data_IF_947377065698
#
_entry.id   IF_947377065698
#
_cell.length_a   1.000
_cell.length_b   1.000
_cell.length_c   1.000
_cell.angle_alpha   90.00
_cell.angle_beta   90.00
_cell.angle_gamma   90.00
#
_symmetry.space_group_name_H-M   'P 1'
#
loop_
_entity.id
_entity.type
_entity.pdbx_description
1 polymer ?
#
# COMPACT_ATOMS: atom_id res chain seq x y z
N UNK A 1 -13.62 9.07 28.56
CA UNK A 1 -13.80 9.49 27.19
C UNK A 1 -12.24 8.38 26.88
N UNK A 2 -13.18 7.66 25.75
CA UNK A 2 -12.48 6.51 25.32
C UNK A 2 -11.35 6.43 24.43
N UNK A 3 -10.16 6.95 24.63
CA UNK A 3 -9.09 7.29 23.68
C UNK A 3 -8.88 5.99 22.26
N UNK A 4 -9.76 5.80 21.30
CA UNK A 4 -9.60 4.77 20.28
C UNK A 4 -8.29 5.22 19.72
N UNK A 5 -7.17 4.73 20.26
CA UNK A 5 -6.20 4.23 19.44
C UNK A 5 -6.02 3.96 18.15
N UNK A 6 -5.44 4.77 17.03
CA UNK A 6 -5.59 4.69 15.81
C UNK A 6 -4.72 3.86 15.48
N UNK A 7 -4.52 2.22 15.28
CA UNK A 7 -4.36 1.01 15.41
C UNK A 7 -4.13 0.83 13.88
N UNK A 8 -3.16 1.64 12.85
CA UNK A 8 -2.93 1.24 10.99
C UNK A 8 -2.76 0.19 11.46
N UNK A 9 -2.81 -0.72 10.64
CA UNK A 9 -2.50 -2.00 10.43
C UNK A 9 -0.73 -1.88 9.03
N UNK A 10 -0.23 -1.31 10.41
CA UNK A 10 1.28 -1.75 9.40
C UNK A 10 1.28 -2.97 9.10
N UNK A 11 2.13 -3.42 8.02
CA UNK A 11 1.98 -5.03 7.15
C UNK A 11 2.78 -5.57 8.33
N UNK A 12 2.26 -7.07 8.41
CA UNK A 12 3.13 -7.67 9.87
C UNK A 12 3.87 -8.24 8.93
N UNK A 13 5.32 -7.66 9.44
CA UNK A 13 6.67 -8.01 9.24
C UNK A 13 6.83 -9.26 9.69
N UNK A 14 6.85 -10.38 9.11
CA UNK A 14 7.42 -11.55 9.34
C UNK A 14 8.56 -11.37 10.11
N UNK A 15 9.22 -11.58 11.04
CA UNK A 15 10.72 -10.73 11.40
C UNK A 15 11.39 -12.55 11.08
N UNK A 16 11.99 -12.24 9.93
CA UNK A 16 13.34 -13.07 9.32
C UNK A 16 14.33 -12.70 10.23
N UNK A 17 14.77 -13.15 10.57
CA UNK A 17 15.60 -13.60 12.09
C UNK A 17 16.84 -13.20 11.12
N UNK A 18 17.69 -12.25 10.87
CA UNK A 18 19.55 -12.19 10.30
C UNK A 18 19.66 -13.83 10.91
N UNK A 19 19.67 -14.95 10.60
CA UNK A 19 20.77 -15.46 11.09
C UNK A 19 22.29 -15.06 10.83
N UNK A 20 23.26 -14.84 11.81
CA UNK A 20 24.18 -14.81 11.45
C UNK A 20 24.96 -15.84 11.58
N UNK A 21 25.82 -16.44 10.34
CA UNK A 21 26.82 -17.28 9.97
C UNK A 21 27.82 -16.44 10.44
N UNK A 22 28.11 -16.72 11.67
CA UNK A 22 30.14 -16.21 11.65
C UNK A 22 30.82 -17.28 11.83
N UNK A 23 31.93 -16.98 10.25
CA UNK A 23 33.17 -17.82 10.11
C UNK A 23 33.79 -16.96 9.89
N UNK A 24 35.06 -16.92 11.00
CA UNK A 24 36.34 -15.58 10.97
C UNK A 24 37.65 -16.67 9.57
N UNK A 25 37.80 -15.76 8.97
CA UNK A 25 39.13 -15.56 8.44
C UNK A 25 39.19 -14.81 7.66
N UNK A 26 40.14 -13.71 8.21
CA UNK A 26 41.18 -12.83 7.34
C UNK A 26 41.02 -11.97 6.53
N UNK A 27 42.08 -10.87 6.42
CA UNK A 27 41.82 -9.31 6.03
C UNK A 27 41.93 -9.77 4.26
N UNK A 28 41.36 -9.00 3.49
CA UNK A 28 41.79 -7.83 2.60
C UNK A 28 40.61 -6.96 2.70
N UNK A 29 41.17 -5.64 2.26
CA UNK A 29 40.15 -4.52 2.51
C UNK A 29 39.47 -4.82 1.05
N UNK A 30 38.28 -4.17 1.06
CA UNK A 30 36.85 -4.07 0.29
C UNK A 30 37.43 -2.83 -0.11
N UNK A 31 38.11 -2.52 -1.02
CA UNK A 31 37.50 -1.10 -2.50
C UNK A 31 36.32 -0.90 -1.96
N UNK A 32 36.15 0.67 -1.47
CA UNK A 32 35.09 0.77 -1.06
C UNK A 32 33.71 0.89 -2.63
N UNK A 33 32.92 -0.21 -3.20
CA UNK A 33 32.24 -0.49 -4.00
C UNK A 33 31.13 1.13 -3.82
N UNK A 34 30.98 1.94 -4.05
CA UNK A 34 29.95 2.96 -4.27
C UNK A 34 28.55 2.14 -4.72
N UNK A 35 27.46 1.53 -3.70
CA UNK A 35 26.36 1.29 -3.69
C UNK A 35 26.23 2.25 -5.00
N UNK A 36 25.60 1.54 -6.43
CA UNK A 36 24.35 2.81 -6.77
C UNK A 36 23.74 3.28 -6.33
N UNK A 37 23.83 4.17 -6.28
CA UNK A 37 22.79 5.14 -5.73
C UNK A 37 21.07 4.58 -6.10
N UNK A 38 20.69 3.55 -5.93
CA UNK A 38 19.32 2.83 -6.10
C UNK A 38 18.28 3.73 -5.76
N UNK A 39 17.34 4.77 -6.59
CA UNK A 39 16.24 5.35 -6.19
C UNK A 39 15.53 4.57 -5.53
N UNK A 40 15.24 5.35 -4.13
CA UNK A 40 14.56 4.35 -3.22
C UNK A 40 12.96 4.30 -3.68
N UNK A 41 13.21 5.37 -4.53
CA UNK A 41 10.94 5.65 -4.72
C UNK A 41 11.09 5.50 -6.43
N UNK A 42 11.25 4.30 -6.90
CA UNK A 42 11.42 4.47 -8.83
C UNK A 42 9.72 4.31 -9.06
N UNK A 43 9.65 4.90 -10.02
CA UNK A 43 8.50 5.17 -10.49
C UNK A 43 7.53 4.06 -11.12
N UNK A 44 8.36 3.32 -11.30
CA UNK A 44 8.13 1.92 -11.56
C UNK A 44 7.79 0.77 -10.53
N UNK A 45 6.95 0.04 -10.34
CA UNK A 45 5.90 -0.69 -9.12
C UNK A 45 6.22 -2.03 -9.08
N UNK A 46 6.79 -2.35 -8.38
CA UNK A 46 6.16 -4.04 -8.52
C UNK A 46 4.64 -4.25 -8.01
N UNK A 47 4.57 -5.31 -9.02
CA UNK A 47 2.86 -5.40 -9.14
C UNK A 47 2.20 -5.81 -7.17
N UNK A 48 3.29 -5.83 -6.19
CA UNK A 48 3.13 -5.88 -5.30
C UNK A 48 3.04 -5.00 -4.25
N UNK A 49 3.41 -3.72 -5.00
CA UNK A 49 3.44 -2.65 -4.30
C UNK A 49 2.45 -1.85 -4.48
N UNK A 50 2.64 -0.15 -4.04
CA UNK A 50 1.44 0.51 -3.94
C UNK A 50 1.98 1.99 -3.87
N UNK A 51 1.19 2.95 -4.64
CA UNK A 51 2.09 4.14 -4.59
C UNK A 51 1.65 5.21 -3.45
N UNK A 52 0.78 4.86 -2.68
CA UNK A 52 0.37 5.68 -1.28
C UNK A 52 1.37 5.43 0.04
N UNK A 53 1.71 4.12 -0.16
CA UNK A 53 2.22 3.05 1.08
C UNK A 53 3.99 4.11 0.42
N UNK A 54 4.63 4.02 -0.61
CA UNK A 54 5.84 4.78 -0.75
C UNK A 54 5.62 6.16 -0.36
N UNK A 55 4.17 6.86 -0.38
CA UNK A 55 4.24 8.09 -0.21
C UNK A 55 4.33 8.85 1.62
N UNK A 56 3.91 7.23 2.14
CA UNK A 56 3.90 7.79 3.76
C UNK A 56 4.32 8.21 4.40
N UNK A 57 5.70 9.26 4.74
CA UNK A 57 6.64 9.81 5.27
C UNK A 57 6.66 9.66 6.45
N UNK A 58 5.66 9.39 6.97
CA UNK A 58 5.36 8.81 8.69
C UNK A 58 6.34 7.25 8.56
N UNK A 59 6.95 6.86 7.34
CA UNK A 59 6.62 5.35 8.02
C UNK A 59 8.69 5.75 7.31
N UNK A 60 9.59 4.39 7.68
CA UNK A 60 10.68 4.27 7.28
C UNK A 60 10.88 4.04 5.96
N UNK A 61 12.08 4.13 5.14
CA UNK A 61 12.04 3.63 3.42
C UNK A 61 11.75 2.35 3.70
N UNK A 62 12.13 1.68 4.22
CA UNK A 62 12.03 0.02 4.17
C UNK A 62 10.71 -0.20 3.95
N UNK A 63 10.03 0.67 5.22
CA UNK A 63 8.32 0.34 5.29
C UNK A 63 7.52 0.66 3.85
N UNK A 64 7.63 1.54 3.19
CA UNK A 64 7.37 2.10 2.25
C UNK A 64 7.53 1.55 0.86
N UNK A 65 8.73 1.31 0.70
CA UNK A 65 9.33 0.04 -0.23
C UNK A 65 8.42 -1.42 0.32
N UNK A 66 8.26 -1.51 1.21
CA UNK A 66 7.60 -3.27 1.24
C UNK A 66 6.58 -3.99 0.16
N UNK A 67 6.97 -5.01 -0.07
CA UNK A 67 5.90 -6.18 -0.83
C UNK A 67 5.17 -6.27 -0.50
N UNK A 68 3.72 -6.34 -0.67
CA UNK A 68 2.79 -7.57 -0.23
C UNK A 68 2.59 -9.01 -0.74
N UNK A 69 2.27 -9.77 0.26
CA UNK A 69 2.36 -11.24 -0.36
C UNK A 69 1.87 -11.42 -1.28
N UNK A 70 0.80 -11.27 -1.79
CA UNK A 70 -0.16 -11.26 -3.18
C UNK A 70 -0.67 -9.64 -3.50
N UNK A 71 -0.60 -9.55 -4.99
CA UNK A 71 -1.53 -8.61 -5.19
C UNK A 71 -2.73 -8.34 -4.82
N UNK A 72 -3.44 -9.66 -5.00
CA UNK A 72 -4.77 -9.71 -3.99
C UNK A 72 -5.22 -8.93 -2.75
N UNK A 73 -3.91 -8.76 -1.91
CA UNK A 73 -3.56 -8.64 -0.56
C UNK A 73 -3.56 -7.12 -1.12
N UNK A 74 -3.05 -6.66 -1.58
CA UNK A 74 -2.23 -5.03 -1.88
C UNK A 74 -3.43 -4.28 -2.73
N UNK A 75 -4.57 -5.19 -3.30
CA UNK A 75 -5.83 -4.63 -3.69
C UNK A 75 -7.09 -4.32 -2.69
N UNK A 76 -6.93 -5.52 -2.00
CA UNK A 76 -7.77 -5.10 -1.13
C UNK A 76 -7.51 -4.25 0.56
N UNK A 77 -6.04 -4.09 0.60
CA UNK A 77 -5.73 -2.57 1.17
C UNK A 77 -5.90 -1.30 0.36
N UNK A 78 -5.98 -1.54 -0.72
CA UNK A 78 -6.64 0.10 -1.60
C UNK A 78 -7.89 -0.13 -1.64
N UNK A 79 -8.69 -0.99 -1.86
CA UNK A 79 -10.41 -0.97 -1.70
C UNK A 79 -11.06 -0.56 0.09
N UNK A 80 -10.27 -0.57 1.04
CA UNK A 80 -10.31 -0.95 2.23
C UNK A 80 -10.02 0.22 2.81
N UNK A 81 -8.68 1.11 2.42
CA UNK A 81 -7.79 2.38 3.19
C UNK A 81 -7.86 3.21 2.49
N UNK A 82 -7.57 3.46 1.07
CA UNK A 82 -7.20 4.39 0.08
C UNK A 82 -8.51 4.59 -1.01
N UNK A 83 -9.07 3.76 -1.16
CA UNK A 83 -10.24 4.22 -2.11
C UNK A 83 -11.45 4.57 -1.55
N UNK A 84 -12.04 4.45 -0.10
CA UNK A 84 -13.35 5.54 0.11
C UNK A 84 -12.25 6.82 0.93
N UNK A 85 -11.83 7.13 0.74
CA UNK A 85 -10.98 8.55 1.47
C UNK A 85 -10.69 9.19 -0.14
N UNK A 86 -10.54 8.55 -1.26
CA UNK A 86 -10.92 9.29 -2.54
C UNK A 86 -11.91 9.63 -3.40
N UNK A 87 -13.09 8.46 -2.84
CA UNK A 87 -14.46 9.00 -3.37
C UNK A 87 -14.97 9.87 -2.40
N UNK A 88 -14.74 9.96 -1.46
CA UNK A 88 -15.10 11.62 -0.46
C UNK A 88 -14.32 12.90 -0.87
N UNK A 89 -13.20 12.97 -1.24
CA UNK A 89 -12.58 14.32 -1.92
C UNK A 89 -13.54 14.05 -3.38
N UNK A 90 -13.09 13.07 -4.08
CA UNK A 90 -14.35 13.20 -4.88
C UNK A 90 -15.73 14.44 -4.79
N UNK A 91 -16.43 13.52 -4.05
CA UNK A 91 -17.31 14.45 -3.53
C UNK A 91 -17.34 15.37 -2.94
N UNK A 92 -16.55 16.32 -2.56
CA UNK A 92 -16.13 17.05 -2.15
C UNK A 92 -15.49 18.59 -3.46
N UNK A 93 -15.74 17.37 -4.34
CA UNK A 93 -15.08 18.47 -5.41
C UNK A 93 -13.02 18.78 -5.53
N UNK A 94 -12.53 17.71 -4.73
CA UNK A 94 -11.23 17.61 -4.27
C UNK A 94 -10.38 16.80 -5.74
N UNK A 95 -9.79 17.20 -6.00
CA UNK A 95 -8.89 16.29 -7.38
C UNK A 95 -8.37 15.38 -6.39
N UNK A 96 -8.32 13.82 -6.81
CA UNK A 96 -7.58 12.79 -5.81
C UNK A 96 -6.22 13.06 -6.37
N UNK A 97 -5.09 12.80 -5.22
CA UNK A 97 -3.63 12.92 -5.39
C UNK A 97 -3.34 11.79 -5.82
N UNK A 98 -2.07 11.27 -6.26
CA UNK A 98 -1.27 10.19 -6.32
C UNK A 98 -0.26 10.17 -4.73
N UNK A 99 -0.20 9.23 -3.55
CA UNK A 99 1.05 9.17 -2.74
C UNK A 99 2.86 9.36 -3.35
N UNK A 100 2.82 8.84 -4.39
CA UNK A 100 3.66 8.78 -5.02
C UNK A 100 4.61 10.13 -4.85
N UNK A 101 6.25 9.74 -4.39
CA UNK A 101 7.04 10.96 -3.83
C UNK A 101 6.80 12.11 -4.91
N UNK A 102 7.12 11.52 -6.43
CA UNK A 102 7.49 12.34 -7.38
C UNK A 102 6.10 12.65 -8.51
N UNK A 103 5.04 12.39 -7.74
CA UNK A 103 4.12 12.59 -8.69
C UNK A 103 2.70 13.81 -7.59
N UNK A 104 3.97 14.39 -6.53
CA UNK A 104 2.95 15.80 -5.75
C UNK A 104 2.25 16.98 -6.65
N UNK A 105 2.71 16.80 -7.69
CA UNK A 105 2.14 17.99 -8.12
C UNK A 105 0.99 17.76 -9.38
N UNK A 106 0.99 16.36 -9.60
CA UNK A 106 0.04 16.06 -10.71
C UNK A 106 -1.57 16.08 -9.94
N UNK A 107 -1.89 17.03 -10.68
CA UNK A 107 -3.48 16.91 -10.45
C UNK A 107 -4.10 15.98 -11.23
N UNK A 108 -5.22 15.28 -10.86
CA UNK A 108 -6.16 14.34 -11.60
C UNK A 108 -7.07 14.88 -11.23
N UNK A 109 -8.03 14.94 -12.45
CA UNK A 109 -9.67 15.27 -11.92
C UNK A 109 -10.65 14.09 -12.08
N UNK A 110 -10.41 13.07 -12.15
CA UNK A 110 -11.39 11.81 -11.79
C UNK A 110 -10.51 10.97 -10.97
N UNK A 111 -11.29 10.08 -10.51
CA UNK A 111 -10.89 8.36 -9.77
C UNK A 111 -10.63 7.62 -11.32
N UNK A 112 -11.06 7.94 -12.48
CA UNK A 112 -10.60 7.35 -13.49
C UNK A 112 -9.13 7.41 -14.00
N UNK A 113 -9.37 8.89 -13.98
CA UNK A 113 -7.44 9.38 -14.42
C UNK A 113 -6.60 8.85 -13.29
N UNK A 114 -7.12 9.19 -12.41
CA UNK A 114 -6.15 8.54 -11.03
C UNK A 114 -5.76 6.78 -11.64
N UNK A 115 -6.48 6.22 -11.65
CA UNK A 115 -6.02 5.03 -11.85
C UNK A 115 -5.48 4.70 -13.09
N UNK A 116 -5.63 5.44 -14.34
CA UNK A 116 -5.18 5.63 -15.22
C UNK A 116 -3.44 6.20 -15.31
N UNK A 117 -3.24 6.91 -14.16
CA UNK A 117 -1.86 7.35 -13.83
C UNK A 117 -1.24 5.96 -13.39
N UNK A 118 -2.12 5.36 -12.27
CA UNK A 118 -1.20 4.31 -11.47
C UNK A 118 -1.07 3.30 -12.22
N UNK A 119 -1.57 2.89 -13.74
CA UNK A 119 -1.26 1.94 -14.53
C UNK A 119 -0.19 2.27 -15.15
N UNK A 120 -0.27 3.12 -15.44
CA UNK A 120 0.28 3.89 -16.95
C UNK A 120 1.84 3.97 -16.37
N UNK A 121 2.08 4.77 -15.54
CA UNK A 121 3.51 5.54 -15.13
C UNK A 121 3.60 4.48 -13.79
N UNK A 122 3.01 3.84 -13.02
CA UNK A 122 3.40 2.78 -11.62
C UNK A 122 3.34 1.39 -12.44
N UNK A 123 3.00 1.05 -13.28
CA UNK A 123 2.53 -0.29 -13.94
C UNK A 123 1.89 -1.30 -12.80
N UNK A 124 0.89 -0.59 -12.39
CA UNK A 124 0.36 -1.31 -11.13
C UNK A 124 -1.63 -0.91 -11.24
N UNK A 125 -2.33 -1.75 -12.06
CA UNK A 125 -3.30 -2.31 -12.63
C UNK A 125 -4.47 -2.71 -10.51
N UNK A 126 -5.39 -1.03 -10.30
CA UNK A 126 -5.87 -1.88 -9.90
C UNK A 126 -7.43 -2.30 -10.30
N UNK A 127 -8.35 -2.89 -9.26
CA UNK A 127 -9.51 -3.29 -9.25
C UNK A 127 -10.64 -2.08 -10.16
N UNK A 128 -11.56 -2.80 -10.89
CA UNK A 128 -12.21 -2.19 -11.54
C UNK A 128 -13.57 -1.75 -10.56
N UNK A 129 -14.40 -1.05 -10.42
CA UNK A 129 -15.61 -0.79 -10.12
C UNK A 129 -16.82 -2.06 -9.85
N UNK A 130 -16.46 -3.02 -10.77
CA UNK A 130 -17.72 -3.98 -11.02
C UNK A 130 -16.95 -5.08 -9.49
N UNK A 131 -15.43 -4.95 -9.56
CA UNK A 131 -14.96 -6.28 -8.82
C UNK A 131 -15.13 -5.25 -7.27
N UNK A 132 -14.15 -4.40 -7.46
CA UNK A 132 -14.99 -3.20 -5.80
C UNK A 132 -16.25 -3.91 -5.08
N UNK A 133 -17.50 -2.99 -5.86
CA UNK A 133 -18.99 -3.38 -5.12
C UNK A 133 -18.97 -4.84 -5.21
N UNK A 134 -18.66 -5.99 -5.83
CA UNK A 134 -19.01 -7.40 -5.57
C UNK A 134 -18.28 -7.72 -4.13
N UNK A 135 -17.00 -7.16 -4.01
CA UNK A 135 -16.40 -7.18 -3.00
C UNK A 135 -16.63 -6.51 -1.52
N UNK A 136 -17.53 -5.01 -2.00
CA UNK A 136 -18.26 -4.39 -0.69
C UNK A 136 -19.22 -5.16 -0.28
N UNK A 137 -20.00 -5.85 -0.84
CA UNK A 137 -21.38 -6.85 -1.29
C UNK A 137 -20.71 -8.02 0.01
N UNK A 138 -20.15 -8.64 -0.93
CA UNK A 138 -19.50 -9.72 0.04
C UNK A 138 -18.96 -9.88 1.61
N UNK A 139 -18.42 -8.55 1.74
CA UNK A 139 -18.18 -8.15 2.89
C UNK A 139 -19.10 -7.55 4.06
N UNK A 140 -20.07 -7.34 3.54
CA UNK A 140 -20.79 -6.73 3.85
C UNK A 140 -22.21 -7.72 4.61
N UNK A 141 -22.59 -9.18 3.74
CA UNK A 141 -23.31 -10.22 3.88
C UNK A 141 -22.74 -11.00 5.03
N UNK A 142 -20.94 -10.79 5.34
CA UNK A 142 -20.63 -11.63 6.04
C UNK A 142 -20.25 -11.35 7.28
N UNK A 143 -20.40 -9.73 7.59
CA UNK A 143 -20.66 -8.90 8.71
C UNK A 143 -22.20 -9.07 9.44
N UNK A 144 -23.61 -9.08 8.17
CA UNK A 144 -24.23 -9.48 9.14
C UNK A 144 -24.58 -10.86 9.31
N UNK A 145 -23.96 -11.88 9.18
CA UNK A 145 -23.71 -13.33 9.06
C UNK A 145 -23.54 -13.42 11.02
N UNK A 146 -21.89 -12.82 10.94
CA UNK A 146 -21.52 -12.51 12.35
C UNK A 146 -22.41 -11.95 13.35
N UNK A 147 -23.03 -10.99 13.13
CA UNK A 147 -24.04 -10.27 13.89
C UNK A 147 -25.15 -10.53 14.03
N UNK A 148 -25.55 -11.43 12.83
CA UNK A 148 -26.31 -12.80 13.60
C UNK A 148 -26.44 -13.68 14.41
N UNK A 149 -25.15 -14.15 14.12
CA UNK A 149 -24.58 -15.15 15.09
C UNK A 149 -24.40 -14.54 16.64
N UNK A 150 -23.87 -13.49 16.83
CA UNK A 150 -23.66 -12.55 18.05
C UNK A 150 -25.00 -12.40 18.80
N UNK A 151 -26.22 -12.35 18.14
CA UNK A 151 -27.78 -12.30 18.85
C UNK A 151 -28.40 -13.40 19.54
N UNK A 152 -27.94 -14.68 19.09
CA UNK A 152 -28.12 -15.79 19.46
C UNK A 152 -27.86 -16.62 20.95
N UNK A 153 -26.63 -16.28 21.34
CA UNK A 153 -26.02 -16.05 22.59
C UNK A 153 -26.57 -15.17 23.20
#
# INVERSE_FOLDING_TARGET
MVALCNKRETGKRRRLSPKLKVTPMKEESPEFEVEPNVDPFPLLLDVKQYPDCFGDERLTVEERTFRYCRPTVRDDHFDDHHLGERERAMQQEEAPRCGHPKCRTLKLESLDHFKNHVASVHGVKLRCSRRVNNRRMKKAKRRQMVKGMSRMD
#
